data_IF_476961454705
#
_entry.id   IF_476961454705
#
_cell.length_a   1.000
_cell.length_b   1.000
_cell.length_c   1.000
_cell.angle_alpha   90.00
_cell.angle_beta   90.00
_cell.angle_gamma   90.00
#
_symmetry.space_group_name_H-M   'P 1'
#
loop_
_entity.id
_entity.type
_entity.pdbx_description
1 polymer ?
#
# COMPACT_ATOMS: atom_id res chain seq x y z
N UNK A 1 -4.25 -34.30 16.32
CA UNK A 1 -4.21 -32.92 16.50
C UNK A 1 -3.91 -32.22 17.52
N UNK A 2 -2.41 -31.82 18.16
CA UNK A 2 -2.75 -30.92 19.09
C UNK A 2 -3.71 -29.51 18.97
N UNK A 3 -4.12 -28.92 20.50
CA UNK A 3 -5.13 -28.08 20.07
C UNK A 3 -4.25 -26.94 20.56
N UNK A 4 -2.67 -26.80 20.42
CA UNK A 4 -1.68 -25.68 20.71
C UNK A 4 -1.17 -25.62 19.14
N UNK A 5 -1.67 -24.24 18.43
CA UNK A 5 -1.31 -23.99 17.51
C UNK A 5 0.39 -23.80 16.88
N UNK A 6 1.07 -23.89 17.70
CA UNK A 6 2.49 -23.59 17.73
C UNK A 6 2.93 -25.07 17.45
N UNK A 7 2.19 -26.24 18.40
CA UNK A 7 2.59 -27.51 18.03
C UNK A 7 2.20 -28.32 16.70
N UNK A 8 0.73 -27.55 16.16
CA UNK A 8 0.31 -27.67 15.28
C UNK A 8 1.01 -27.27 13.55
N UNK A 9 1.90 -25.42 14.31
CA UNK A 9 3.10 -25.40 12.87
C UNK A 9 4.63 -26.08 12.85
N UNK A 10 4.72 -26.39 14.15
CA UNK A 10 6.08 -27.63 14.11
C UNK A 10 5.63 -28.55 13.10
N UNK A 11 4.62 -29.61 13.40
CA UNK A 11 4.55 -30.55 12.42
C UNK A 11 4.56 -29.99 10.91
N UNK A 12 3.95 -29.11 10.74
CA UNK A 12 3.87 -28.85 9.59
C UNK A 12 4.95 -28.46 9.01
N UNK A 13 5.54 -27.73 9.71
CA UNK A 13 7.10 -27.54 9.19
C UNK A 13 7.96 -28.89 8.86
N UNK A 14 7.85 -29.56 9.52
CA UNK A 14 8.69 -30.64 9.61
C UNK A 14 7.86 -31.40 8.31
N UNK A 15 6.69 -31.87 7.60
CA UNK A 15 6.55 -32.94 7.06
C UNK A 15 6.08 -31.92 5.80
N UNK A 16 6.23 -30.73 5.61
CA UNK A 16 6.99 -29.69 4.38
C UNK A 16 8.24 -29.66 4.50
N UNK A 17 8.66 -30.08 4.94
CA UNK A 17 10.92 -30.38 4.75
C UNK A 17 11.45 -28.51 4.42
N UNK A 18 10.64 -28.00 5.64
CA UNK A 18 11.28 -26.65 5.81
C UNK A 18 12.82 -26.46 6.15
N UNK A 19 13.41 -26.44 5.55
CA UNK A 19 14.49 -25.96 5.98
C UNK A 19 15.32 -24.34 6.48
N UNK A 20 14.55 -23.55 5.82
CA UNK A 20 14.68 -22.29 6.52
C UNK A 20 13.44 -21.52 6.64
N UNK A 21 13.26 -20.69 7.26
CA UNK A 21 12.20 -19.69 8.43
C UNK A 21 12.63 -18.34 8.18
N UNK A 22 12.35 -17.48 7.19
CA UNK A 22 12.02 -16.03 7.53
C UNK A 22 11.30 -15.50 7.91
N UNK A 23 11.99 -14.70 9.02
CA UNK A 23 10.78 -13.78 9.81
C UNK A 23 10.88 -12.44 9.55
N UNK A 24 10.09 -12.28 8.64
CA UNK A 24 9.41 -11.02 8.07
C UNK A 24 8.45 -9.87 8.54
N UNK A 25 9.44 -8.63 8.64
CA UNK A 25 8.71 -7.51 9.05
C UNK A 25 9.15 -6.47 8.03
N UNK A 26 7.99 -5.24 8.75
CA UNK A 26 8.23 -3.80 7.42
C UNK A 26 8.79 -2.64 8.13
N UNK A 27 9.86 -2.02 7.75
CA UNK A 27 10.13 -0.82 8.26
C UNK A 27 8.81 0.14 8.41
N UNK A 28 9.71 1.49 8.33
CA UNK A 28 8.60 2.58 8.38
C UNK A 28 8.67 3.02 7.04
N UNK A 29 9.26 2.91 6.21
CA UNK A 29 9.39 3.07 5.23
C UNK A 29 8.62 2.50 3.92
N UNK A 30 8.10 1.13 4.32
CA UNK A 30 7.17 0.26 3.72
C UNK A 30 8.31 -0.86 3.20
N UNK A 31 9.24 -1.10 3.36
CA UNK A 31 10.75 -1.74 2.74
C UNK A 31 10.30 -3.22 3.86
N UNK A 32 10.01 -4.39 2.96
CA UNK A 32 9.99 -5.43 3.63
C UNK A 32 11.34 -6.02 4.48
N UNK A 33 11.60 -6.23 5.77
CA UNK A 33 12.86 -6.93 6.20
C UNK A 33 13.12 -8.35 6.77
N UNK A 34 13.63 -8.63 6.94
CA UNK A 34 13.71 -10.84 6.95
C UNK A 34 14.87 -11.05 7.81
N UNK A 35 14.82 -11.70 9.33
CA UNK A 35 16.11 -12.30 10.05
C UNK A 35 15.12 -14.26 9.27
N UNK A 36 16.43 -14.71 8.61
CA UNK A 36 16.46 -16.24 8.55
C UNK A 36 17.14 -16.90 9.33
N UNK A 37 15.87 -18.26 9.64
CA UNK A 37 16.48 -18.81 11.07
C UNK A 37 16.21 -20.28 9.91
N UNK A 38 17.19 -21.16 10.72
CA UNK A 38 17.36 -22.80 10.20
C UNK A 38 15.69 -23.32 10.90
N UNK A 39 15.25 -24.22 10.10
CA UNK A 39 14.20 -24.43 10.71
C UNK A 39 14.25 -25.19 12.29
N UNK A 40 15.12 -25.67 12.83
CA UNK A 40 15.60 -26.20 13.80
C UNK A 40 15.44 -25.31 15.36
N UNK A 41 15.21 -23.76 14.67
CA UNK A 41 15.59 -22.84 15.84
C UNK A 41 14.20 -22.04 15.83
N UNK A 42 12.93 -22.86 14.93
CA UNK A 42 11.39 -22.76 15.18
C UNK A 42 11.21 -22.44 16.60
N UNK A 43 11.18 -23.53 17.24
CA UNK A 43 10.58 -23.67 18.31
C UNK A 43 11.22 -22.52 19.51
N UNK A 44 12.27 -22.38 19.69
CA UNK A 44 13.02 -21.27 20.53
C UNK A 44 12.17 -20.43 20.45
N UNK A 45 12.27 -19.84 18.73
CA UNK A 45 11.72 -18.68 18.37
C UNK A 45 10.41 -18.05 18.34
N UNK A 46 9.71 -18.95 18.42
CA UNK A 46 8.38 -18.94 19.29
C UNK A 46 8.04 -18.69 20.38
N UNK A 47 9.14 -19.76 21.47
CA UNK A 47 8.91 -19.57 22.49
C UNK A 47 9.46 -18.19 23.73
N UNK A 48 10.63 -17.61 22.68
CA UNK A 48 11.37 -16.42 23.30
C UNK A 48 11.07 -15.21 22.07
N UNK A 49 11.10 -15.23 21.31
CA UNK A 49 11.29 -14.37 20.12
C UNK A 49 12.31 -14.75 19.22
N UNK A 50 12.90 -13.74 18.72
CA UNK A 50 13.90 -13.23 17.84
C UNK A 50 15.04 -11.99 17.98
N UNK A 51 15.51 -11.77 18.82
CA UNK A 51 16.57 -10.84 19.05
C UNK A 51 17.10 -10.31 17.98
N UNK A 52 17.28 -8.82 17.67
CA UNK A 52 17.87 -8.41 17.07
C UNK A 52 17.91 -6.42 16.56
N UNK A 53 19.32 -6.17 16.03
CA UNK A 53 19.59 -4.75 16.41
C UNK A 53 18.64 -4.05 15.28
N UNK A 54 17.43 -3.20 16.31
CA UNK A 54 16.51 -2.22 15.58
C UNK A 54 17.76 -1.22 15.17
N UNK A 55 18.72 -0.64 16.12
CA UNK A 55 19.50 0.32 14.73
C UNK A 55 19.52 0.32 13.73
N UNK A 56 20.56 -1.10 13.14
CA UNK A 56 20.62 -1.43 12.03
C UNK A 56 19.19 -0.83 10.47
N UNK A 57 17.99 -0.90 11.07
CA UNK A 57 17.13 -0.44 10.05
C UNK A 57 17.12 1.20 10.02
N UNK A 58 16.71 1.73 8.92
CA UNK A 58 16.24 3.19 8.79
C UNK A 58 15.02 3.57 9.14
N UNK A 59 15.25 4.29 9.77
CA UNK A 59 13.73 4.61 10.26
C UNK A 59 13.73 4.18 11.50
N UNK A 60 14.69 3.63 12.21
CA UNK A 60 14.60 2.87 13.97
C UNK A 60 15.74 3.58 14.11
N UNK A 61 17.15 3.77 13.81
CA UNK A 61 18.53 4.32 13.82
C UNK A 61 18.70 5.21 14.96
N UNK A 62 17.07 5.56 15.73
CA UNK A 62 17.70 6.58 16.85
C UNK A 62 17.16 6.11 18.25
N UNK A 63 16.62 4.76 18.06
CA UNK A 63 16.25 4.52 19.33
C UNK A 63 17.06 4.56 20.71
N UNK A 64 17.05 4.56 22.18
CA UNK A 64 18.03 4.70 22.91
C UNK A 64 17.86 3.18 23.35
N UNK A 65 17.36 2.52 22.78
CA UNK A 65 17.15 0.83 23.03
C UNK A 65 17.03 0.00 21.67
N UNK A 66 18.34 -0.23 20.93
CA UNK A 66 18.34 -1.06 20.19
C UNK A 66 18.04 -2.55 19.98
N UNK A 67 17.83 -3.42 21.31
CA UNK A 67 17.66 -4.81 21.57
C UNK A 67 16.07 -4.33 20.89
N UNK A 68 15.51 -5.18 19.75
CA UNK A 68 14.36 -5.62 19.79
C UNK A 68 13.93 -6.84 19.49
N UNK A 69 12.41 -7.58 19.71
CA UNK A 69 12.39 -8.93 19.58
C UNK A 69 11.50 -9.03 18.53
N UNK A 70 11.49 -10.14 17.76
CA UNK A 70 10.11 -10.48 16.26
C UNK A 70 9.66 -11.26 17.52
N UNK A 71 7.96 -11.16 17.05
CA UNK A 71 6.98 -11.82 17.40
C UNK A 71 6.22 -12.73 16.49
N UNK A 72 6.24 -13.71 15.82
CA UNK A 72 5.74 -14.52 14.71
C UNK A 72 4.16 -14.74 14.91
N UNK A 73 3.80 -14.15 14.07
CA UNK A 73 1.90 -14.27 13.76
C UNK A 73 1.81 -15.43 13.17
N UNK A 74 1.84 -16.62 14.14
CA UNK A 74 1.31 -18.29 13.57
C UNK A 74 0.29 -17.84 11.99
N UNK A 75 -0.52 -17.22 11.93
CA UNK A 75 -1.73 -17.30 11.31
C UNK A 75 -1.38 -16.71 9.54
N UNK A 76 -0.04 -15.88 9.92
CA UNK A 76 0.75 -15.69 8.20
C UNK A 76 1.82 -16.79 7.43
N UNK A 77 1.78 -18.26 8.46
CA UNK A 77 2.69 -19.29 7.90
C UNK A 77 2.30 -19.36 5.88
N UNK A 78 3.73 -19.17 5.83
CA UNK A 78 3.00 -19.96 4.04
C UNK A 78 4.60 -20.66 3.70
N UNK A 79 4.61 -21.28 2.58
CA UNK A 79 5.63 -21.55 1.99
C UNK A 79 6.25 -20.38 1.07
N UNK A 80 6.97 -19.84 0.62
CA UNK A 80 7.69 -19.39 -0.28
C UNK A 80 7.89 -19.96 -1.81
N UNK A 81 6.99 -19.90 -2.79
CA UNK A 81 6.75 -20.67 -4.11
C UNK A 81 7.95 -20.90 -4.89
N UNK A 82 8.89 -19.73 -5.15
CA UNK A 82 9.99 -19.44 -5.85
C UNK A 82 11.55 -19.97 -5.44
N UNK A 83 11.49 -19.92 -3.59
CA UNK A 83 12.49 -20.42 -3.33
C UNK A 83 12.62 -21.86 -2.31
N UNK A 84 12.85 -22.59 -3.76
CA UNK A 84 12.78 -24.26 -3.17
C UNK A 84 13.91 -24.74 -3.67
N UNK A 85 14.71 -25.67 -3.09
CA UNK A 85 15.89 -25.81 -3.64
C UNK A 85 16.40 -27.21 -3.31
N UNK A 86 16.45 -28.08 -3.58
CA UNK A 86 17.17 -29.85 -4.26
C UNK A 86 15.97 -30.25 -2.89
N UNK A 87 14.68 -30.25 -3.08
CA UNK A 87 13.41 -30.89 -2.21
C UNK A 87 13.30 -30.19 -0.79
N UNK A 88 14.09 -29.10 -0.26
CA UNK A 88 13.97 -28.26 0.61
C UNK A 88 12.67 -27.19 -0.10
N UNK A 89 12.29 -26.90 1.25
CA UNK A 89 11.76 -25.35 1.04
C UNK A 89 11.77 -24.64 2.37
N UNK A 90 11.53 -23.47 1.86
CA UNK A 90 12.14 -21.98 2.62
C UNK A 90 10.61 -21.54 2.84
N UNK A 91 10.13 -21.43 4.39
CA UNK A 91 8.74 -20.50 4.71
C UNK A 91 9.15 -19.33 5.22
N UNK A 92 8.03 -18.82 5.09
CA UNK A 92 7.96 -16.94 5.85
C UNK A 92 6.55 -16.96 7.31
N UNK A 93 7.17 -16.26 7.85
CA UNK A 93 6.14 -15.93 8.82
C UNK A 93 6.36 -14.32 8.73
N UNK A 94 4.91 -13.62 8.89
CA UNK A 94 4.91 -12.04 9.30
C UNK A 94 5.82 -11.56 10.47
N UNK A 95 5.99 -10.87 11.64
CA UNK A 95 6.31 -10.62 12.94
C UNK A 95 5.91 -9.34 12.86
N UNK A 96 5.36 -9.26 14.35
CA UNK A 96 5.46 -7.71 14.93
C UNK A 96 6.03 -7.80 15.80
N UNK A 97 6.79 -6.26 15.95
CA UNK A 97 8.32 -6.51 16.61
C UNK A 97 7.81 -5.79 18.40
N UNK A 98 8.67 -6.52 19.27
CA UNK A 98 8.37 -5.82 20.47
C UNK A 98 9.48 -5.71 21.02
N UNK A 99 9.09 -4.53 22.31
CA UNK A 99 10.46 -4.02 23.11
C UNK A 99 10.86 -4.90 24.10
N UNK A 100 12.28 -4.54 24.81
CA UNK A 100 12.26 -6.28 25.52
C UNK A 100 11.79 -6.21 26.65
N UNK A 101 10.59 -5.38 27.36
CA UNK A 101 9.88 -5.33 28.06
C UNK A 101 8.42 -5.99 27.73
N UNK A 102 8.70 -6.50 26.36
CA UNK A 102 7.17 -7.53 26.13
C UNK A 102 5.94 -7.05 25.63
N UNK A 103 6.52 -5.56 25.86
CA UNK A 103 5.07 -4.54 25.01
C UNK A 103 5.00 -4.78 23.06
N UNK A 104 4.04 -4.57 22.38
CA UNK A 104 4.05 -3.95 21.11
C UNK A 104 4.76 -2.52 21.12
N UNK A 105 6.11 -2.48 20.30
CA UNK A 105 6.85 -1.42 19.82
C UNK A 105 5.74 -0.44 19.02
N UNK A 106 5.64 1.07 19.58
CA UNK A 106 4.80 1.84 18.90
C UNK A 106 5.38 2.52 17.31
N UNK A 107 6.78 2.08 17.31
CA UNK A 107 7.29 2.38 15.77
C UNK A 107 7.35 1.28 14.82
N UNK A 108 6.11 -0.04 15.26
CA UNK A 108 5.95 -1.25 14.47
C UNK A 108 4.66 -0.27 13.06
N UNK A 109 5.11 -0.20 12.02
CA UNK A 109 3.68 0.08 10.92
C UNK A 109 2.78 -0.73 11.56
N UNK A 110 3.06 -2.20 11.51
CA UNK A 110 1.67 -2.94 11.53
C UNK A 110 1.26 -2.76 13.29
N UNK A 111 1.71 -2.90 13.77
CA UNK A 111 1.20 -2.55 15.65
C UNK A 111 0.54 -0.91 15.22
N UNK A 112 0.75 -0.04 14.41
CA UNK A 112 -0.19 1.19 14.03
C UNK A 112 -1.03 1.12 13.43
N UNK A 113 -1.34 0.01 12.50
CA UNK A 113 -2.73 0.15 11.85
C UNK A 113 -3.79 -0.76 12.92
N UNK A 114 -3.18 -1.89 13.67
CA UNK A 114 -3.06 -2.85 14.62
C UNK A 114 -4.35 -1.84 15.94
N UNK A 115 -3.79 -0.49 16.01
CA UNK A 115 -4.41 0.46 16.92
C UNK A 115 -5.38 0.94 16.30
N UNK A 116 -5.29 1.44 15.07
CA UNK A 116 -6.24 2.52 14.40
C UNK A 116 -8.01 1.23 13.97
N UNK A 117 -7.32 0.06 13.48
CA UNK A 117 -8.28 -0.94 13.35
C UNK A 117 -9.15 -1.31 14.84
N UNK A 118 -8.46 -1.10 15.87
CA UNK A 118 -8.66 -1.49 17.02
C UNK A 118 -9.75 -0.41 17.11
N UNK A 119 -9.74 0.79 16.56
CA UNK A 119 -10.49 2.13 17.34
C UNK A 119 -11.73 1.94 16.37
N UNK A 120 -11.81 1.06 15.27
CA UNK A 120 -12.78 0.66 14.29
C UNK A 120 -13.66 -0.04 14.62
N UNK A 121 -13.12 -1.00 15.74
CA UNK A 121 -13.60 -2.20 16.20
C UNK A 121 -14.38 -1.43 17.37
N UNK A 122 -13.90 -0.76 18.15
CA UNK A 122 -14.86 -0.17 19.53
C UNK A 122 -16.12 1.05 19.04
N UNK A 123 -15.68 1.11 17.84
CA UNK A 123 -17.06 2.00 16.89
C UNK A 123 -17.88 1.05 16.14
N UNK A 124 -18.08 -0.31 16.19
CA UNK A 124 -18.79 -1.59 15.76
C UNK A 124 -18.12 -1.35 15.05
N UNK A 125 -17.19 -1.46 14.15
CA UNK A 125 -16.87 -1.93 12.76
C UNK A 125 -15.52 -2.46 12.49
N UNK A 126 -15.77 -3.64 11.60
CA UNK A 126 -14.11 -4.11 10.99
C UNK A 126 -14.11 -3.50 9.71
N UNK A 127 -12.74 -3.26 9.07
CA UNK A 127 -12.33 -2.67 7.94
C UNK A 127 -11.92 -2.96 7.18
N UNK A 128 -12.15 -3.02 5.96
CA UNK A 128 -11.55 -4.13 4.77
C UNK A 128 -11.36 -3.02 3.79
N UNK A 129 -10.00 -3.80 2.84
CA UNK A 129 -9.65 -2.90 1.93
C UNK A 129 -9.14 -3.79 0.34
N UNK A 130 -9.43 -3.54 -0.33
CA UNK A 130 -8.56 -4.55 -1.55
C UNK A 130 -7.95 -3.29 -2.55
N UNK A 131 -6.57 -3.49 -2.54
CA UNK A 131 -5.77 -2.83 -3.51
C UNK A 131 -5.85 -3.16 -4.74
N UNK A 132 -5.39 -2.15 -6.16
CA UNK A 132 -5.27 -2.36 -7.45
C UNK A 132 -4.02 -2.00 -7.38
N UNK A 133 -2.69 -2.61 -8.40
CA UNK A 133 -1.48 -2.59 -7.56
C UNK A 133 -0.88 -2.62 -9.22
N UNK A 134 -0.84 -1.07 -9.35
CA UNK A 134 0.41 -1.17 -10.71
C UNK A 134 1.81 -1.38 -10.32
N UNK A 135 2.48 -1.59 -12.01
CA UNK A 135 3.51 -1.81 -11.70
C UNK A 135 4.05 -2.03 -12.70
N UNK A 136 5.94 -1.66 -13.26
CA UNK A 136 6.25 -1.73 -14.34
C UNK A 136 7.45 -2.70 -13.94
N UNK A 137 7.17 -3.47 -15.86
CA UNK A 137 8.40 -3.78 -16.36
C UNK A 137 9.15 -4.01 -17.03
N UNK A 138 10.76 -3.95 -16.81
CA UNK A 138 11.78 -3.51 -17.42
C UNK A 138 12.68 -4.19 -17.73
N UNK A 139 13.17 -4.35 -19.26
CA UNK A 139 14.45 -5.21 -19.21
C UNK A 139 15.30 -3.92 -18.81
N UNK A 140 17.02 -4.92 -18.52
CA UNK A 140 18.12 -4.54 -18.09
C UNK A 140 18.53 -3.75 -19.81
N UNK A 141 19.61 -2.82 -19.10
CA UNK A 141 19.74 -2.33 -20.36
C UNK A 141 21.17 -3.89 -20.88
N UNK A 142 21.84 -3.14 -22.66
CA UNK A 142 23.10 -3.76 -22.71
C UNK A 142 23.73 -4.44 -21.72
N UNK A 143 24.39 -3.39 -20.95
CA UNK A 143 25.38 -3.31 -19.81
C UNK A 143 24.69 -4.26 -18.55
N UNK A 144 23.42 -3.95 -18.62
CA UNK A 144 22.80 -5.09 -17.37
C UNK A 144 22.22 -4.06 -16.10
N UNK A 145 22.37 -2.92 -16.70
CA UNK A 145 21.88 -2.03 -15.48
C UNK A 145 20.77 -2.02 -15.52
N UNK A 146 19.74 -1.47 -14.80
CA UNK A 146 18.10 -0.57 -14.68
C UNK A 146 18.23 0.48 -15.33
N UNK A 147 17.39 0.26 -16.31
CA UNK A 147 16.96 1.27 -17.04
C UNK A 147 15.93 1.06 -17.03
N UNK A 148 14.50 2.32 -17.37
CA UNK A 148 13.86 2.52 -17.83
C UNK A 148 12.74 2.04 -19.12
N UNK A 149 13.63 0.67 -19.75
CA UNK A 149 13.59 0.30 -20.93
C UNK A 149 12.20 -0.65 -20.96
N UNK A 150 10.83 -0.47 -21.27
CA UNK A 150 9.72 -1.25 -21.72
C UNK A 150 10.31 -2.72 -22.09
N UNK A 151 9.44 -3.42 -21.04
CA UNK A 151 9.90 -4.90 -22.36
C UNK A 151 8.81 -5.18 -23.34
N UNK A 152 8.03 -4.50 -23.18
CA UNK A 152 6.30 -4.66 -24.61
C UNK A 152 6.25 -3.12 -24.82
N UNK A 153 5.50 -2.92 -25.73
CA UNK A 153 5.12 -1.66 -26.73
C UNK A 153 3.05 -2.27 -26.75
N UNK A 154 2.66 -3.18 -25.56
CA UNK A 154 1.58 -3.09 -25.62
C UNK A 154 0.90 -1.95 -24.54
N UNK A 155 -0.72 -1.77 -25.01
CA UNK A 155 -1.69 -0.73 -24.28
C UNK A 155 -2.21 -1.47 -23.66
N UNK A 156 -3.15 -0.68 -22.98
CA UNK A 156 -4.70 -0.92 -21.90
C UNK A 156 -5.14 -2.26 -22.52
N UNK A 157 -5.74 -3.43 -21.62
CA UNK A 157 -6.66 -4.72 -22.49
C UNK A 157 -5.51 -5.30 -23.49
N UNK A 158 -4.78 -4.75 -24.16
CA UNK A 158 -3.84 -5.70 -25.17
C UNK A 158 -3.83 -7.14 -24.85
N UNK A 159 -3.94 -7.96 -26.32
CA UNK A 159 -3.79 -9.79 -26.01
C UNK A 159 -2.73 -9.87 -27.17
N UNK A 160 -2.43 -9.19 -28.68
CA UNK A 160 -1.50 -9.76 -28.88
C UNK A 160 0.05 -9.24 -29.05
N UNK A 161 -0.31 -7.59 -28.25
CA UNK A 161 0.96 -7.02 -28.32
C UNK A 161 1.89 -7.36 -26.83
N UNK A 162 0.96 -7.96 -25.97
CA UNK A 162 1.41 -8.29 -24.21
C UNK A 162 1.92 -9.22 -24.29
N UNK A 163 3.35 -9.04 -24.15
CA UNK A 163 4.61 -10.02 -24.02
C UNK A 163 4.79 -10.98 -22.61
N UNK A 164 3.66 -10.05 -21.51
CA UNK A 164 4.27 -10.48 -20.34
C UNK A 164 2.76 -11.43 -19.88
N UNK A 165 1.96 -11.64 -20.36
CA UNK A 165 0.71 -12.08 -19.96
C UNK A 165 1.12 -13.57 -19.06
N UNK A 166 2.27 -14.78 -19.79
CA UNK A 166 3.27 -15.47 -19.23
C UNK A 166 3.12 -15.17 -17.58
N UNK A 167 4.06 -14.01 -17.54
CA UNK A 167 4.58 -13.69 -16.81
C UNK A 167 3.81 -13.52 -15.34
N UNK A 168 2.63 -12.19 -15.92
CA UNK A 168 1.50 -12.22 -14.57
C UNK A 168 0.71 -13.40 -14.82
N UNK A 169 0.62 -14.41 -15.36
CA UNK A 169 -0.04 -15.48 -14.88
C UNK A 169 0.68 -16.66 -13.85
N UNK A 170 2.25 -16.23 -13.90
CA UNK A 170 2.96 -16.76 -13.01
C UNK A 170 3.58 -16.28 -11.54
N UNK A 171 2.91 -14.83 -12.02
CA UNK A 171 2.64 -13.59 -10.43
C UNK A 171 1.34 -14.37 -9.90
N UNK A 172 0.27 -14.38 -10.61
CA UNK A 172 -0.60 -14.95 -9.75
C UNK A 172 -0.97 -15.80 -9.37
N UNK A 173 -0.46 -17.54 -9.82
CA UNK A 173 -0.56 -18.34 -9.01
C UNK A 173 0.30 -18.37 -8.50
N UNK A 174 1.83 -17.56 -8.30
CA UNK A 174 2.72 -17.71 -6.98
C UNK A 174 1.88 -16.86 -5.71
N UNK A 175 0.80 -15.44 -5.96
CA UNK A 175 0.09 -15.26 -5.46
C UNK A 175 -1.05 -15.90 -4.72
N UNK A 176 -1.46 -16.85 -5.52
CA UNK A 176 -2.39 -18.16 -5.01
C UNK A 176 -1.81 -19.04 -3.95
N UNK A 177 -0.62 -19.75 -4.65
CA UNK A 177 0.24 -20.48 -3.83
C UNK A 177 0.41 -19.97 -2.54
N UNK A 178 0.50 -18.60 -2.06
CA UNK A 178 0.60 -17.95 -1.10
C UNK A 178 -0.60 -17.48 -0.27
N UNK A 179 -2.14 -18.22 -0.76
CA UNK A 179 -3.10 -17.52 -0.13
C UNK A 179 -3.48 -16.30 -0.32
N UNK A 180 -3.14 -15.70 -1.70
CA UNK A 180 -3.86 -14.44 -1.91
C UNK A 180 -4.75 -14.40 -3.20
N UNK A 181 -5.39 -14.10 -2.94
CA UNK A 181 -6.92 -14.46 -3.89
C UNK A 181 -6.71 -12.69 -4.94
N UNK A 182 -6.41 -12.89 -5.78
CA UNK A 182 -6.24 -12.11 -6.66
C UNK A 182 -7.56 -12.26 -7.90
N UNK A 183 -8.34 -11.20 -7.88
CA UNK A 183 -9.37 -10.97 -8.37
C UNK A 183 -9.38 -10.44 -10.15
N UNK A 184 -8.40 -9.69 -10.54
CA UNK A 184 -7.87 -9.42 -12.30
C UNK A 184 -6.08 -9.25 -12.09
N UNK A 185 -6.25 -9.63 -13.12
CA UNK A 185 -5.12 -8.68 -13.97
C UNK A 185 -4.41 -8.62 -15.14
N UNK A 186 -4.24 -7.00 -15.64
CA UNK A 186 -4.25 -6.73 -17.00
C UNK A 186 -2.81 -5.65 -17.47
N UNK A 187 -2.91 -5.86 -18.73
CA UNK A 187 -1.65 -4.70 -19.06
C UNK A 187 -2.30 -3.20 -19.09
N UNK A 188 -1.66 -2.61 -18.90
CA UNK A 188 -2.01 -0.90 -18.54
C UNK A 188 -2.13 0.02 -19.58
N UNK A 189 -2.37 0.77 -19.27
CA UNK A 189 -2.05 2.35 -20.89
C UNK A 189 -0.47 2.31 -21.54
N UNK A 190 0.67 2.37 -20.31
CA UNK A 190 1.64 2.75 -20.37
C UNK A 190 2.53 0.99 -20.94
N UNK A 191 3.20 1.93 -22.12
CA UNK A 191 4.04 0.15 -22.16
C UNK A 191 5.02 -0.31 -21.26
N UNK A 192 4.92 -1.42 -20.93
CA UNK A 192 5.56 -2.12 -20.32
C UNK A 192 4.61 -1.98 -18.66
N UNK A 193 3.88 -1.50 -18.38
CA UNK A 193 2.58 -1.21 -17.21
C UNK A 193 1.62 -2.29 -17.16
N UNK A 194 1.61 -2.30 -16.04
CA UNK A 194 0.38 -3.98 -15.41
C UNK A 194 -0.04 -3.97 -13.84
N UNK A 195 -1.00 -4.44 -13.92
CA UNK A 195 -2.04 -4.35 -12.84
C UNK A 195 -2.46 -5.56 -12.47
N UNK A 196 -2.27 -5.75 -10.98
CA UNK A 196 -2.93 -6.66 -9.98
C UNK A 196 -3.72 -5.94 -9.09
N UNK A 197 -5.32 -6.34 -8.93
CA UNK A 197 -6.17 -6.27 -8.24
C UNK A 197 -6.52 -7.82 -7.42
N UNK A 198 -6.41 -7.46 -6.15
CA UNK A 198 -6.33 -7.98 -4.83
C UNK A 198 -7.70 -8.35 -4.01
N UNK A 199 -8.60 -9.32 -4.02
CA UNK A 199 -9.93 -9.42 -3.39
C UNK A 199 -10.00 -8.78 -1.84
N UNK A 200 -10.51 -7.92 -1.24
CA UNK A 200 -10.81 -7.15 -0.19
C UNK A 200 -10.67 -8.45 1.03
N UNK A 201 -9.85 -7.94 1.48
CA UNK A 201 -9.44 -8.73 3.11
C UNK A 201 -9.78 -7.66 4.24
N UNK A 202 -9.83 -8.31 5.66
CA UNK A 202 -9.44 -7.46 7.29
C UNK A 202 -8.40 -7.05 6.40
N UNK A 203 -8.29 -5.41 6.86
CA UNK A 203 -7.12 -4.66 6.62
C UNK A 203 -5.57 -5.14 7.35
N UNK A 204 -5.34 -5.24 8.51
CA UNK A 204 -3.71 -6.08 8.47
C UNK A 204 -3.61 -6.98 7.61
N UNK A 205 -4.58 -8.14 7.28
CA UNK A 205 -4.33 -9.55 5.89
C UNK A 205 -3.92 -8.04 4.64
N UNK A 206 -4.85 -7.13 4.29
CA UNK A 206 -5.09 -6.58 3.32
C UNK A 206 -3.26 -6.28 3.46
N UNK A 207 -2.78 -5.66 3.80
CA UNK A 207 -1.53 -4.58 4.35
C UNK A 207 -0.26 -5.79 3.95
N UNK A 208 -0.46 -6.56 4.93
CA UNK A 208 0.62 -8.03 4.60
C UNK A 208 0.14 -8.81 3.34
N UNK A 209 -0.64 -8.87 2.98
CA UNK A 209 -0.78 -9.04 1.12
C UNK A 209 -0.38 -8.43 0.09
N UNK A 210 -0.47 -6.96 0.09
CA UNK A 210 0.14 -5.78 -0.44
C UNK A 210 1.45 -6.24 -0.50
N UNK A 211 2.56 -6.05 0.67
CA UNK A 211 4.02 -6.11 0.73
C UNK A 211 4.09 -7.40 0.11
N UNK A 212 3.47 -8.55 0.38
CA UNK A 212 4.10 -9.87 -0.19
C UNK A 212 3.74 -9.94 -1.59
N UNK A 213 2.29 -9.25 -2.31
CA UNK A 213 2.60 -8.76 -3.42
C UNK A 213 3.41 -7.80 -4.13
N UNK A 214 4.34 -6.78 -3.91
CA UNK A 214 5.53 -6.53 -3.99
C UNK A 214 6.81 -7.49 -4.37
N UNK A 215 6.88 -8.41 -3.37
CA UNK A 215 8.20 -9.26 -3.31
C UNK A 215 7.46 -10.46 -4.33
N UNK A 216 6.41 -11.01 -4.22
CA UNK A 216 6.08 -11.67 -5.31
C UNK A 216 6.43 -11.07 -6.78
N UNK A 217 6.14 -9.71 -7.03
CA UNK A 217 5.93 -9.70 -8.54
C UNK A 217 7.78 -9.23 -8.88
N UNK A 218 8.58 -8.80 -7.67
CA UNK A 218 9.69 -8.48 -8.46
C UNK A 218 10.44 -10.03 -8.39
N UNK A 219 10.01 -10.83 -7.41
CA UNK A 219 10.91 -11.84 -7.44
C UNK A 219 10.69 -12.71 -9.01
N UNK A 220 9.46 -12.85 -9.52
CA UNK A 220 9.10 -13.69 -10.29
C UNK A 220 9.78 -12.67 -11.64
N UNK A 221 9.36 -11.50 -11.37
CA UNK A 221 10.18 -10.87 -12.52
C UNK A 221 11.30 -11.31 -12.60
N UNK A 222 12.38 -10.95 -11.94
CA UNK A 222 14.12 -11.54 -11.47
C UNK A 222 14.18 -13.72 -12.01
N UNK A 223 13.23 -13.62 -11.88
CA UNK A 223 13.69 -15.32 -12.82
C UNK A 223 12.97 -15.39 -14.22
N UNK A 224 11.93 -14.28 -14.46
CA UNK A 224 12.00 -14.01 -16.22
C UNK A 224 13.01 -12.92 -16.76
N UNK A 225 13.87 -12.72 -16.16
CA UNK A 225 15.01 -12.03 -16.70
C UNK A 225 14.75 -10.25 -16.54
N UNK A 226 13.62 -10.14 -16.09
CA UNK A 226 13.13 -8.51 -16.07
C UNK A 226 13.37 -7.96 -14.68
N UNK A 227 13.13 -6.77 -14.34
CA UNK A 227 12.86 -6.40 -13.48
C UNK A 227 11.33 -5.36 -13.15
N UNK A 228 11.01 -5.63 -11.77
CA UNK A 228 9.68 -5.06 -11.52
C UNK A 228 9.63 -3.79 -10.92
N UNK A 229 9.26 -2.75 -11.05
CA UNK A 229 9.51 -1.33 -10.24
C UNK A 229 8.09 -1.12 -10.02
N UNK A 230 7.82 -0.66 -8.29
CA UNK A 230 6.69 0.27 -8.25
C UNK A 230 7.14 1.98 -7.66
N UNK A 231 7.94 2.22 -8.55
CA UNK A 231 7.94 3.42 -8.68
C UNK A 231 7.18 4.75 -9.61
N UNK A 232 6.10 5.57 -8.88
CA UNK A 232 4.87 5.67 -9.22
C UNK A 232 5.16 7.05 -10.34
N UNK A 233 6.45 6.98 -11.07
CA UNK A 233 6.34 7.72 -12.32
C UNK A 233 8.24 7.57 -12.52
N UNK A 234 7.95 6.40 -13.72
CA UNK A 234 9.58 5.72 -14.27
C UNK A 234 9.81 6.57 -15.35
N UNK A 235 8.96 6.73 -16.44
CA UNK A 235 8.74 7.26 -17.57
C UNK A 235 8.08 8.29 -17.72
N UNK A 236 8.85 9.67 -18.20
CA UNK A 236 8.33 11.12 -18.41
C UNK A 236 7.09 10.91 -19.29
N UNK A 237 6.46 11.36 -19.60
CA UNK A 237 5.04 11.82 -20.83
C UNK A 237 3.84 10.75 -20.76
N UNK A 238 4.36 9.68 -19.96
CA UNK A 238 3.09 8.33 -19.74
C UNK A 238 2.62 8.26 -18.80
N UNK A 239 1.00 7.52 -18.63
CA UNK A 239 0.74 7.26 -17.47
C UNK A 239 1.84 6.81 -16.08
N UNK A 240 1.62 7.21 -14.73
CA UNK A 240 2.83 6.97 -14.05
C UNK A 240 1.71 5.13 -13.00
N UNK A 241 2.10 4.62 -11.85
CA UNK A 241 1.35 3.34 -11.15
C UNK A 241 0.84 4.30 -10.46
N UNK A 242 -0.34 3.94 -10.06
CA UNK A 242 -1.19 3.79 -8.99
C UNK A 242 -1.45 2.91 -7.66
N UNK A 243 -1.86 2.62 -7.12
CA UNK A 243 -2.36 1.92 -6.04
C UNK A 243 -3.93 2.58 -5.43
N UNK A 244 -5.11 2.04 -6.19
CA UNK A 244 -6.19 2.44 -5.77
C UNK A 244 -6.77 1.36 -4.58
N UNK A 245 -7.09 2.01 -3.81
CA UNK A 245 -7.79 1.76 -2.86
C UNK A 245 -9.54 1.32 -2.47
N UNK A 246 -9.79 0.27 -2.74
CA UNK A 246 -11.26 -0.28 -2.63
C UNK A 246 -11.51 -0.15 -1.00
N UNK A 247 -12.41 0.48 0.13
CA UNK A 247 -12.67 0.41 1.04
C UNK A 247 -13.71 -0.02 1.60
N UNK A 248 -14.16 -0.62 2.70
CA UNK A 248 -15.75 -0.90 3.25
C UNK A 248 -15.30 -0.77 4.74
N UNK A 249 -16.64 -0.65 5.17
CA UNK A 249 -16.60 -1.03 6.82
C UNK A 249 -18.02 -2.02 6.80
N UNK A 250 -17.61 -3.18 7.63
CA UNK A 250 -18.32 -3.96 7.84
C UNK A 250 -19.13 -4.14 9.43
N UNK A 251 -20.27 -4.11 9.52
CA UNK A 251 -20.86 -3.88 11.31
C UNK A 251 -21.06 -5.04 11.90
N UNK A 252 -19.95 -4.89 12.87
CA UNK A 252 -20.05 -6.13 13.30
C UNK A 252 -20.91 -7.24 13.91
N UNK A 253 -21.87 -6.76 14.30
CA UNK A 253 -23.08 -7.28 14.94
C UNK A 253 -23.97 -7.63 13.95
N UNK A 254 -24.27 -7.27 12.43
CA UNK A 254 -24.99 -7.59 11.50
C UNK A 254 -24.16 -8.52 10.70
N UNK A 255 -22.85 -8.26 10.81
CA UNK A 255 -22.60 -8.71 9.08
C UNK A 255 -22.64 -7.87 7.76
N UNK A 256 -23.65 -6.72 7.97
CA UNK A 256 -23.74 -6.50 6.86
C UNK A 256 -22.80 -4.88 6.58
N UNK A 257 -22.84 -4.85 5.18
CA UNK A 257 -22.02 -3.81 4.84
C UNK A 257 -22.51 -2.33 5.07
N UNK A 258 -21.98 -2.03 5.86
CA UNK A 258 -22.43 -0.25 6.78
C UNK A 258 -22.47 1.07 5.72
N UNK A 259 -21.73 0.60 4.38
CA UNK A 259 -21.64 1.58 3.53
C UNK A 259 -22.91 1.80 2.48
N UNK A 260 -23.44 0.29 2.58
CA UNK A 260 -24.43 0.08 1.47
C UNK A 260 -26.12 0.73 2.05
N UNK A 261 -26.55 1.87 1.45
CA UNK A 261 -28.07 2.62 1.36
C UNK A 261 -28.81 1.90 -0.23
N UNK A 262 -29.45 1.08 -0.01
CA UNK A 262 -29.97 0.89 -1.82
C UNK A 262 -31.26 2.15 -2.06
N UNK A 263 -31.12 2.67 -1.21
CA UNK A 263 -33.05 3.33 -2.09
C UNK A 263 -31.78 4.84 -1.71
N UNK A 264 -30.67 4.92 -1.48
CA UNK A 264 -30.13 6.26 -1.86
C UNK A 264 -29.22 6.78 -3.36
N UNK A 265 -29.37 7.40 -4.46
CA UNK A 265 -29.46 7.33 -5.48
C UNK A 265 -28.05 6.39 -5.80
N UNK A 266 -26.50 6.99 -4.84
CA UNK A 266 -25.77 6.63 -5.14
C UNK A 266 -25.16 5.45 -4.46
N UNK A 267 -26.29 4.66 -3.89
CA UNK A 267 -26.12 3.68 -3.02
C UNK A 267 -25.30 3.76 -1.78
N UNK A 268 -25.10 5.15 -1.08
CA UNK A 268 -24.44 5.25 -0.07
C UNK A 268 -25.51 5.60 1.14
N UNK A 269 -24.50 4.74 2.59
CA UNK A 269 -25.27 5.15 3.48
C UNK A 269 -24.61 6.45 4.03
N UNK A 270 -25.57 6.67 5.10
CA UNK A 270 -25.11 8.05 5.79
C UNK A 270 -23.38 7.66 6.78
N UNK A 271 -23.66 6.41 7.04
CA UNK A 271 -21.63 6.23 7.59
C UNK A 271 -20.72 5.88 6.10
N UNK A 272 -21.21 5.97 5.06
CA UNK A 272 -20.15 6.02 4.05
C UNK A 272 -19.95 7.86 3.90
N UNK A 273 -21.20 8.10 3.42
CA UNK A 273 -21.04 9.92 2.98
C UNK A 273 -19.73 10.52 4.43
N UNK A 274 -19.93 10.24 5.81
CA UNK A 274 -19.58 10.73 6.00
C UNK A 274 -17.63 10.10 6.54
N UNK A 275 -17.89 9.17 5.77
CA UNK A 275 -16.34 8.29 5.87
C UNK A 275 -15.69 9.19 5.16
N UNK A 276 -16.50 9.79 3.50
CA UNK A 276 -16.01 10.21 2.21
C UNK A 276 -15.56 11.20 2.83
N UNK A 277 -16.48 12.38 3.25
CA UNK A 277 -16.28 13.65 4.07
C UNK A 277 -14.94 13.74 4.88
N UNK A 278 -14.46 12.77 5.36
CA UNK A 278 -13.43 12.47 6.49
C UNK A 278 -12.18 11.97 5.42
N UNK A 279 -12.37 11.21 4.52
CA UNK A 279 -11.07 10.67 3.75
C UNK A 279 -10.79 12.65 3.05
N UNK A 280 -11.85 13.25 2.50
CA UNK A 280 -11.55 14.49 1.43
C UNK A 280 -10.87 15.70 2.58
N UNK A 281 -11.72 15.84 4.05
CA UNK A 281 -11.04 16.82 4.74
C UNK A 281 -9.90 16.36 5.23
N UNK A 282 -9.17 15.45 5.16
CA UNK A 282 -8.01 15.15 5.45
C UNK A 282 -6.59 14.54 4.33
N UNK A 283 -7.23 14.91 3.38
CA UNK A 283 -6.43 14.15 1.88
C UNK A 283 -5.18 14.71 1.80
N UNK A 284 -5.25 16.68 2.13
CA UNK A 284 -3.83 17.27 2.41
C UNK A 284 -2.33 16.34 2.86
N UNK A 285 -3.27 16.39 4.42
CA UNK A 285 -2.54 15.78 5.41
C UNK A 285 -2.24 14.40 5.15
N UNK A 286 -2.76 13.79 5.13
CA UNK A 286 -2.63 12.10 4.52
C UNK A 286 -1.92 12.07 2.86
N UNK A 287 -1.57 12.98 2.49
CA UNK A 287 -1.01 12.68 1.38
C UNK A 287 0.80 12.45 0.82
N UNK A 288 1.06 13.04 2.20
CA UNK A 288 2.52 12.51 2.48
C UNK A 288 3.01 10.92 2.46
N UNK A 289 1.89 10.56 3.27
CA UNK A 289 2.03 8.47 3.71
C UNK A 289 1.40 8.07 2.56
N UNK A 290 0.83 8.52 1.50
CA UNK A 290 -0.14 8.06 0.32
C UNK A 290 0.59 8.08 -0.63
N UNK A 291 1.50 8.74 -0.78
CA UNK A 291 2.16 9.64 -2.08
C UNK A 291 3.83 10.08 -1.47
N UNK A 292 4.63 9.07 -0.88
CA UNK A 292 5.48 9.28 -0.19
C UNK A 292 6.91 10.01 -0.32
N UNK A 293 6.67 9.50 -1.88
CA UNK A 293 8.03 10.51 -2.85
C UNK A 293 8.24 11.29 -3.37
N UNK A 294 9.36 12.19 -3.83
CA UNK A 294 9.40 13.40 -4.73
C UNK A 294 8.94 12.94 -5.66
N UNK A 295 8.96 11.47 -6.63
CA UNK A 295 8.46 11.39 -7.43
C UNK A 295 7.11 10.97 -7.60
N UNK A 296 6.34 10.86 -6.70
CA UNK A 296 5.29 10.51 -6.43
C UNK A 296 4.22 11.77 -7.30
N UNK A 297 4.90 13.08 -6.73
CA UNK A 297 4.17 14.19 -7.37
C UNK A 297 4.50 14.31 -8.91
N UNK A 298 4.97 13.81 -9.38
CA UNK A 298 5.03 13.42 -11.19
C UNK A 298 4.13 12.30 -11.46
N UNK A 299 3.67 11.78 -10.95
CA UNK A 299 2.56 10.76 -11.23
C UNK A 299 0.82 12.09 -10.84
N UNK A 300 0.97 12.46 -9.62
CA UNK A 300 -0.08 13.45 -9.25
C UNK A 300 -0.68 14.69 -10.09
N UNK A 301 -0.21 14.75 -11.62
CA UNK A 301 -0.48 15.56 -12.66
C UNK A 301 -1.76 15.34 -13.36
N UNK A 302 -2.55 16.98 -13.71
CA UNK A 302 -3.65 16.64 -15.11
C UNK A 302 -2.69 16.09 -16.10
N UNK A 303 -4.07 15.50 -16.76
CA UNK A 303 -3.59 14.58 -18.18
C UNK A 303 -3.31 13.34 -18.15
N UNK A 304 -2.75 12.45 -16.81
CA UNK A 304 -2.09 11.34 -16.65
C UNK A 304 -3.22 10.29 -15.87
N UNK A 305 -4.82 10.27 -15.88
CA UNK A 305 -5.30 9.81 -15.35
C UNK A 305 -5.31 9.78 -13.41
N UNK A 306 -4.69 10.26 -13.00
CA UNK A 306 -4.20 10.43 -11.51
C UNK A 306 -5.17 11.68 -10.74
N UNK A 307 -6.06 11.76 -9.70
CA UNK A 307 -6.46 13.05 -9.05
C UNK A 307 -5.42 13.92 -9.09
N UNK A 308 -5.93 15.51 -8.99
CA UNK A 308 -5.41 16.49 -8.50
C UNK A 308 -6.10 17.25 -7.83
N UNK A 309 -7.23 16.70 -7.94
CA UNK A 309 -8.46 17.65 -6.93
C UNK A 309 -8.99 17.16 -5.87
N UNK A 310 -9.26 17.53 -4.72
CA UNK A 310 -10.02 17.14 -3.66
C UNK A 310 -11.84 17.40 -3.98
N UNK A 311 -12.10 16.04 -5.00
CA UNK A 311 -13.55 15.84 -5.05
C UNK A 311 -14.16 13.94 -5.02
N UNK A 312 -14.89 14.00 -5.08
CA UNK A 312 -16.13 12.83 -5.18
C UNK A 312 -16.89 12.45 -6.03
N UNK A 313 -16.90 11.47 -6.84
CA UNK A 313 -17.94 11.23 -7.62
C UNK A 313 -18.14 9.59 -8.14
N UNK A 314 -18.58 9.37 -9.31
CA UNK A 314 -19.19 8.09 -9.89
C UNK A 314 -18.47 7.76 -11.13
N UNK A 315 -18.61 8.55 -11.75
CA UNK A 315 -18.17 8.54 -13.22
C UNK A 315 -16.96 9.15 -13.50
N UNK A 316 -16.66 10.10 -12.86
CA UNK A 316 -15.39 10.87 -12.83
C UNK A 316 -14.53 10.31 -12.46
N UNK A 317 -13.33 9.98 -12.88
CA UNK A 317 -12.07 9.12 -13.48
C UNK A 317 -10.54 9.93 -12.46
N UNK A 318 -11.02 11.53 -12.97
CA UNK A 318 -10.43 12.46 -11.78
C UNK A 318 -10.48 12.77 -10.92
N UNK A 319 -11.82 12.29 -10.12
CA UNK A 319 -11.99 12.33 -8.78
C UNK A 319 -11.02 11.74 -7.58
N UNK A 320 -10.84 12.32 -6.59
CA UNK A 320 -10.10 11.96 -5.43
C UNK A 320 -10.49 10.33 -4.81
N UNK A 321 -11.78 10.88 -4.92
CA UNK A 321 -12.76 9.63 -4.39
C UNK A 321 -13.85 9.05 -5.24
N UNK A 322 -13.68 7.72 -5.92
CA UNK A 322 -14.91 7.40 -6.68
C UNK A 322 -15.61 6.30 -5.93
N UNK A 323 -16.70 6.46 -6.25
CA UNK A 323 -18.05 5.33 -5.93
C UNK A 323 -18.38 4.59 -7.02
N UNK A 324 -17.37 3.44 -6.80
CA UNK A 324 -18.18 2.50 -7.97
C UNK A 324 -19.48 1.74 -8.33
N UNK A 325 -20.08 1.50 -9.31
CA UNK A 325 -21.39 1.48 -9.73
C UNK A 325 -21.47 -0.07 -8.80
N UNK A 326 -22.51 -0.35 -8.26
CA UNK A 326 -22.98 -1.63 -7.76
C UNK A 326 -24.04 -2.15 -8.47
N UNK A 327 -23.72 -3.85 -8.87
CA UNK A 327 -25.08 -4.51 -9.40
C UNK A 327 -26.23 -4.16 -9.10
N UNK A 328 -27.09 -4.30 -9.29
CA UNK A 328 -28.70 -3.88 -8.61
C UNK A 328 -28.57 -5.48 -7.46
N UNK A 329 -29.11 -5.84 -7.03
CA UNK A 329 -29.13 -6.47 -5.98
C UNK A 329 -27.69 -7.00 -5.30
N UNK A 330 -26.90 -6.92 -5.07
CA UNK A 330 -25.40 -6.54 -4.34
C UNK A 330 -24.95 -5.18 -4.10
N UNK A 331 -25.56 -4.87 -3.36
CA UNK A 331 -25.52 -3.55 -2.18
C UNK A 331 -24.51 -4.20 -0.88
N UNK A 332 -24.30 -5.56 -0.52
CA UNK A 332 -22.67 -6.00 0.18
C UNK A 332 -21.63 -5.68 -0.98
N UNK A 333 -21.50 -5.26 -2.17
CA UNK A 333 -20.54 -4.76 -3.20
C UNK A 333 -20.19 -3.00 -2.57
N UNK A 334 -21.01 -2.19 -2.01
CA UNK A 334 -21.14 -0.78 -1.81
C UNK A 334 -19.14 -0.54 -0.91
N UNK A 335 -18.31 0.32 -2.30
CA UNK A 335 -17.48 0.47 -1.48
C UNK A 335 -16.82 1.80 -1.98
N UNK A 336 -15.94 2.55 -1.47
CA UNK A 336 -15.50 3.57 -1.90
C UNK A 336 -13.69 3.38 -2.58
N UNK A 337 -13.52 4.27 -3.47
CA UNK A 337 -11.88 4.05 -4.09
C UNK A 337 -11.54 5.39 -3.85
N UNK A 338 -10.36 5.22 -3.13
CA UNK A 338 -9.13 6.41 -2.91
C UNK A 338 -8.15 5.71 -3.87
N UNK A 339 -7.90 7.29 -4.96
CA UNK A 339 -6.94 7.21 -5.87
C UNK A 339 -5.56 7.85 -5.93
N UNK A 340 -5.96 8.52 -4.88
CA UNK A 340 -4.56 9.20 -5.35
C UNK A 340 -3.35 8.03 -4.27
N UNK A 341 -3.09 7.08 -3.26
CA UNK A 341 -2.00 6.40 -3.52
C UNK A 341 -1.45 5.96 -4.41
N UNK A 342 -0.08 5.54 -4.13
CA UNK A 342 1.08 5.00 -5.38
C UNK A 342 1.51 3.82 -4.33
N UNK A 343 1.95 2.88 -5.43
CA UNK A 343 2.68 1.25 -4.56
C UNK A 343 3.73 2.00 -3.90
N UNK A 344 4.37 2.43 -3.89
CA UNK A 344 5.42 3.05 -3.35
C UNK A 344 5.24 3.30 -1.83
N UNK A 345 3.99 4.01 -1.27
CA UNK A 345 3.39 3.62 0.12
C UNK A 345 3.91 2.61 1.17
N UNK A 346 3.85 2.76 2.44
CA UNK A 346 4.06 1.34 3.39
C UNK A 346 2.38 1.61 3.35
N UNK A 347 2.05 -0.01 2.86
CA UNK A 347 0.64 0.13 3.29
C UNK A 347 -0.17 -0.12 4.27
N UNK A 348 0.82 -0.12 5.85
CA UNK A 348 0.50 -0.15 7.01
C UNK A 348 0.26 1.00 7.30
N UNK A 349 1.16 1.91 7.22
CA UNK A 349 0.70 3.50 7.36
C UNK A 349 -0.24 4.20 6.41
N UNK A 350 -0.50 3.79 5.32
CA UNK A 350 -1.72 4.30 4.58
C UNK A 350 -3.09 3.45 4.64
N UNK A 351 -2.97 2.58 5.40
CA UNK A 351 -4.16 2.46 5.84
C UNK A 351 -4.36 2.50 7.03
N UNK A 352 -3.65 2.84 7.86
CA UNK A 352 -3.50 3.39 9.28
C UNK A 352 -4.34 5.03 8.89
N UNK A 353 -3.98 5.85 8.22
CA UNK A 353 -4.44 7.14 7.96
C UNK A 353 -5.55 7.48 7.01
N UNK A 354 -5.86 6.36 6.45
CA UNK A 354 -7.34 6.32 5.60
C UNK A 354 -8.03 5.82 6.20
N UNK A 355 -8.09 4.80 7.81
CA UNK A 355 -9.48 4.52 8.31
C UNK A 355 -9.44 6.02 9.19
N UNK A 356 -8.49 5.65 9.74
CA UNK A 356 -8.67 7.48 10.70
C UNK A 356 -9.25 8.22 10.23
N UNK A 357 -8.89 9.04 9.23
CA UNK A 357 -9.67 10.04 8.27
C UNK A 357 -11.18 9.64 8.03
N UNK A 358 -11.39 8.44 7.58
CA UNK A 358 -12.87 8.37 7.55
C UNK A 358 -13.48 7.99 8.78
N UNK A 359 -13.00 7.64 9.73
CA UNK A 359 -13.33 7.22 11.25
C UNK A 359 -13.82 9.11 12.04
N UNK A 360 -12.65 9.96 11.69
CA UNK A 360 -12.73 11.18 12.16
C UNK A 360 -14.19 11.81 11.45
N UNK A 361 -14.26 11.61 10.27
CA UNK A 361 -15.23 11.90 9.30
C UNK A 361 -16.65 11.58 9.94
N UNK A 362 -16.65 10.18 10.03
CA UNK A 362 -17.97 9.33 10.79
C UNK A 362 -18.46 10.00 12.71
N UNK A 363 -17.70 10.37 13.92
CA UNK A 363 -17.41 10.66 14.50
C UNK A 363 -18.17 12.15 14.84
N UNK A 364 -17.53 12.79 14.02
CA UNK A 364 -17.85 14.11 13.93
C UNK A 364 -19.31 14.55 12.84
N UNK A 365 -19.62 13.43 12.24
CA UNK A 365 -21.01 13.56 11.10
C UNK A 365 -20.60 14.58 9.89
N UNK A 366 -19.68 14.62 9.53
CA UNK A 366 -19.08 15.64 8.73
C UNK A 366 -20.14 15.58 7.00
N UNK A 367 -20.27 16.50 6.87
CA UNK A 367 -21.08 16.52 5.88
C UNK A 367 -20.46 16.86 4.62
N UNK A 368 -20.87 15.70 3.48
CA UNK A 368 -20.40 15.29 2.06
C UNK A 368 -20.94 16.50 1.36
N UNK A 369 -19.96 16.81 0.44
CA UNK A 369 -19.97 18.23 -0.11
C UNK A 369 -20.98 17.40 -1.58
N UNK A 370 -21.50 18.21 -2.35
CA UNK A 370 -21.90 17.82 -3.69
C UNK A 370 -20.91 16.96 -4.50
N UNK A 371 -21.18 15.74 -5.59
CA UNK A 371 -20.37 15.14 -6.16
C UNK A 371 -19.86 16.08 -7.10
N UNK A 372 -18.53 15.37 -7.85
CA UNK A 372 -18.06 15.90 -9.50
C UNK A 372 -18.21 15.18 -10.10
N UNK A 373 -19.31 15.17 -11.04
CA UNK A 373 -19.10 14.25 -12.06
C UNK A 373 -18.79 14.37 -13.36
N UNK A 374 -18.17 15.80 -13.59
CA UNK A 374 -17.61 16.44 -14.82
C UNK A 374 -16.25 15.77 -14.77
N UNK A 375 -15.81 15.95 -15.96
CA UNK A 375 -14.33 15.62 -16.41
C UNK A 375 -13.71 16.77 -15.41
N UNK A 376 -12.82 16.80 -14.70
CA UNK A 376 -12.11 17.44 -14.00
C UNK A 376 -11.29 18.09 -14.53
N UNK A 377 -10.18 17.45 -15.51
CA UNK A 377 -9.26 17.49 -16.79
C UNK A 377 -9.54 18.50 -17.34
N UNK A 378 -10.46 18.97 -18.12
CA UNK A 378 -11.17 20.06 -19.10
C UNK A 378 -12.37 21.27 -18.45
N UNK A 379 -12.46 21.07 -16.88
CA UNK A 379 -12.94 22.09 -16.19
C UNK A 379 -12.11 22.85 -15.51
N UNK A 380 -12.40 24.58 -15.08
CA UNK A 380 -11.38 25.54 -14.30
C UNK A 380 -11.83 24.77 -13.17
N UNK A 381 -11.04 23.94 -12.06
CA UNK A 381 -11.75 23.54 -10.78
C UNK A 381 -11.55 25.02 -9.91
N UNK A 382 -11.17 25.74 -10.21
CA UNK A 382 -11.23 27.51 -9.34
C UNK A 382 -12.70 27.81 -9.53
N UNK A 383 -13.33 27.62 -10.91
CA UNK A 383 -14.58 28.11 -10.84
C UNK A 383 -15.21 27.34 -9.51
N UNK A 384 -15.20 26.35 -9.18
CA UNK A 384 -16.21 25.59 -8.19
C UNK A 384 -15.30 25.55 -7.22
N UNK A 385 -14.29 26.57 -6.50
CA UNK A 385 -13.65 26.35 -5.17
C UNK A 385 -13.22 24.94 -5.21
N UNK A 386 -12.91 23.81 -5.79
CA UNK A 386 -11.59 22.79 -5.68
C UNK A 386 -10.38 23.10 -5.30
N UNK A 387 -10.27 22.63 -3.41
CA UNK A 387 -9.19 22.12 -3.51
C UNK A 387 -8.25 21.59 -3.55
N UNK A 388 -7.10 21.50 -4.06
CA UNK A 388 -6.25 20.72 -4.57
C UNK A 388 -5.27 19.75 -3.99
N UNK A 389 -4.68 18.58 -4.00
CA UNK A 389 -3.61 18.16 -3.58
C UNK A 389 -2.15 18.63 -3.17
N UNK A 390 -1.21 18.09 -2.27
CA UNK A 390 -0.25 19.02 -2.71
C UNK A 390 0.28 18.30 -3.95
N UNK A 391 1.33 19.66 -4.73
CA UNK A 391 2.17 19.39 -5.70
C UNK A 391 3.21 18.70 -5.50
N UNK A 392 4.25 18.92 -4.75
CA UNK A 392 4.94 18.84 -4.39
C UNK A 392 5.70 17.93 -2.44
N UNK A 393 6.19 17.14 -2.55
CA UNK A 393 6.69 16.54 -1.24
C UNK A 393 6.63 17.53 -0.01
N UNK A 394 7.43 18.30 -0.38
CA UNK A 394 7.76 19.56 0.33
C UNK A 394 5.93 20.01 0.91
N UNK A 395 5.21 20.36 0.05
CA UNK A 395 4.17 20.65 0.04
C UNK A 395 2.94 19.74 1.04
N UNK A 396 3.19 18.73 0.53
CA UNK A 396 2.16 17.19 1.92
C UNK A 396 3.53 17.22 3.00
N UNK A 397 4.49 17.33 3.14
CA UNK A 397 5.09 17.27 4.72
C UNK A 397 5.04 18.56 5.47
N UNK A 398 4.09 19.47 4.95
CA UNK A 398 4.11 20.69 5.28
C UNK A 398 2.49 20.71 5.84
N UNK A 399 1.76 19.81 4.62
CA UNK A 399 0.01 19.92 5.32
C UNK A 399 -0.14 18.85 6.85
N UNK A 400 0.85 17.68 6.40
CA UNK A 400 1.14 16.65 7.25
C UNK A 400 1.17 17.20 8.69
N UNK A 401 2.61 18.47 9.21
CA UNK A 401 2.18 18.46 10.49
C UNK A 401 1.50 20.04 10.81
N UNK A 402 0.19 20.17 10.31
CA UNK A 402 -0.81 21.19 9.78
C UNK A 402 -2.02 19.70 10.41
N UNK A 403 -2.09 18.53 10.22
CA UNK A 403 -2.89 17.67 10.41
C UNK A 403 -2.76 17.22 11.48
N UNK A 404 -3.49 17.09 12.77
CA UNK A 404 -3.25 16.23 13.91
C UNK A 404 -3.55 15.03 14.24
N UNK A 405 -4.97 15.07 13.66
CA UNK A 405 -5.62 13.34 13.65
C UNK A 405 -4.14 12.79 12.69
N UNK A 406 -3.81 13.00 11.53
CA UNK A 406 -3.09 12.50 11.04
C UNK A 406 -2.07 12.15 11.60
N UNK A 407 -1.21 12.79 12.43
CA UNK A 407 -0.48 12.77 13.00
C UNK A 407 -0.67 11.92 14.79
N UNK A 408 -1.88 11.86 14.95
CA UNK A 408 -1.99 10.97 16.24
C UNK A 408 -2.65 9.52 15.54
N UNK A 409 -2.85 9.03 14.42
CA UNK A 409 -2.62 7.90 13.80
C UNK A 409 -0.96 7.22 13.63
N UNK A 410 -0.57 8.25 12.93
CA UNK A 410 0.46 7.42 13.27
C UNK A 410 1.78 7.31 14.01
N UNK A 411 1.21 7.95 15.25
CA UNK A 411 1.41 8.40 16.93
C UNK A 411 3.37 8.08 16.23
N UNK A 412 3.77 8.96 17.61
CA UNK A 412 5.10 9.86 17.89
C UNK A 412 5.94 9.35 16.97
N UNK A 413 6.11 8.42 17.47
CA UNK A 413 7.76 7.58 16.81
C UNK A 413 7.84 7.45 15.16
N UNK A 414 6.25 6.80 14.56
CA UNK A 414 6.43 6.69 13.34
C UNK A 414 6.22 7.97 12.65
N UNK A 415 5.48 9.01 13.15
CA UNK A 415 5.32 10.87 12.85
C UNK A 415 6.58 11.54 12.36
N UNK A 416 7.68 11.31 13.98
CA UNK A 416 9.18 11.86 13.87
C UNK A 416 9.68 11.39 13.10
N UNK A 417 10.33 10.11 12.56
CA UNK A 417 10.69 9.50 11.80
C UNK A 417 10.26 9.40 10.45
N UNK A 418 9.02 9.33 10.23
CA UNK A 418 8.79 9.67 8.58
C UNK A 418 8.89 10.58 8.33
N UNK A 419 8.79 11.70 8.84
CA UNK A 419 9.07 13.19 9.05
C UNK A 419 10.06 13.57 8.43
N UNK A 420 11.05 13.19 9.33
CA UNK A 420 12.58 13.12 9.12
C UNK A 420 13.06 12.62 7.53
N UNK A 421 13.00 11.28 7.55
CA UNK A 421 13.35 10.59 6.31
C UNK A 421 12.99 11.40 5.30
N UNK A 422 11.27 11.45 4.90
CA UNK A 422 10.88 12.39 4.04
C UNK A 422 11.62 13.78 3.83
N UNK A 423 11.88 14.48 4.65
CA UNK A 423 12.73 15.74 4.90
C UNK A 423 13.74 15.96 4.43
N UNK A 424 14.37 14.95 4.29
CA UNK A 424 15.98 14.56 3.87
C UNK A 424 15.74 14.09 2.66
N UNK A 425 15.14 13.27 2.32
CA UNK A 425 14.54 13.27 0.51
C UNK A 425 14.22 14.62 -0.21
N UNK A 426 13.13 14.68 0.79
CA UNK A 426 12.77 16.99 -0.23
C UNK A 426 13.86 17.62 -0.69
N UNK A 427 14.53 17.94 1.14
CA UNK A 427 16.29 18.68 1.36
C UNK A 427 17.43 18.33 -0.52
N UNK A 428 17.65 16.86 -0.16
CA UNK A 428 18.43 16.18 -1.24
C UNK A 428 17.81 16.31 -2.52
N UNK A 429 16.21 16.46 -2.64
CA UNK A 429 16.10 16.90 -3.96
C UNK A 429 15.92 17.68 -4.91
N UNK A 430 15.74 18.90 -4.14
CA UNK A 430 15.35 20.27 -4.16
C UNK A 430 16.43 21.00 -4.32
N UNK A 431 17.88 20.90 -4.01
CA UNK A 431 19.02 21.35 -4.31
C UNK A 431 19.65 20.79 -4.92
N UNK A 432 19.46 19.54 -5.63
CA UNK A 432 19.70 18.67 -7.03
C UNK A 432 19.24 18.91 -8.28
N UNK A 433 20.68 19.66 -8.75
CA UNK A 433 20.79 20.10 -10.17
C UNK A 433 20.67 18.89 -11.10
N UNK A 434 19.26 19.36 -11.98
CA UNK A 434 18.99 18.53 -12.85
C UNK A 434 19.48 18.18 -14.18
N UNK A 435 19.78 17.22 -15.12
CA UNK A 435 20.26 17.24 -16.70
C UNK A 435 19.33 18.61 -17.76
N UNK A 436 18.12 18.22 -16.92
CA UNK A 436 16.75 19.10 -17.73
C UNK A 436 17.57 20.90 -17.52
N UNK A 437 17.63 21.23 -15.97
CA UNK A 437 18.47 22.72 -16.06
C UNK A 437 19.67 22.87 -16.33
N UNK A 438 20.57 21.90 -16.30
CA UNK A 438 22.15 21.91 -17.19
C UNK A 438 21.53 22.49 -18.54
N UNK A 439 20.36 21.49 -19.07
CA UNK A 439 20.55 21.62 -20.71
C UNK A 439 19.20 22.60 -21.10
N UNK A 440 18.49 23.36 -20.36
CA UNK A 440 17.87 24.69 -20.34
C UNK A 440 19.02 25.85 -20.37
N UNK A 441 19.32 25.39 -19.11
CA UNK A 441 20.28 27.13 -18.83
C UNK A 441 21.32 27.77 -18.49
N UNK A 442 22.22 26.35 -18.30
CA UNK A 442 23.51 26.51 -18.55
C UNK A 442 24.41 27.67 -19.66
N UNK A 443 23.62 27.85 -20.99
CA UNK A 443 24.06 28.31 -21.83
C UNK A 443 23.54 29.32 -22.31
N UNK A 444 22.26 29.91 -21.26
CA UNK A 444 22.25 31.08 -21.36
C UNK A 444 22.01 31.96 -20.80
N UNK A 445 21.99 31.67 -19.36
CA UNK A 445 22.61 32.66 -18.34
C UNK A 445 23.64 32.15 -17.59
#
# INVERSE_FOLDING_TARGET
MSDDPRQALLQQVEAQRVAFINLQFTDILGMAKTVTLPAGELEDALGHGVWFDGSAIEGFARIVESDMYLVPDLTTYTLIPWDQHEGLATARLICNIHTPDGRPFAGDPRNVLAQVAGQAADLGYDFYVAPEIEFFLFKPDSDGHHAPIPHDHAGYFDVSTDQATLIRRQMVRALQDLGIVVEASHHEVAAGQHEIDLRHTRVIQAADQTVTTRLTVKAIAQLNALYATFMPKPIAGVNGSGMHLHQSLTDRVTGQNAFADPSDPYGLSATARHFIAGLLEHARGMCAVLAPLVNSYKRLVPGFEAPVHISWGRTNRSALVRVPRVTTGRSQSTRVELRCPDPACNPYLAYAVMLAAGLDGIKRKLPLREAAEEDLFHVDPRARGLATLPISLGEALNALRQDELIQQALGPIIYERFLDARQLEWESYRTHVSTWEVSNYLTIF
#
